data_IF_138999527731
#
_entry.id   IF_138999527731
#
_cell.length_a   1.000
_cell.length_b   1.000
_cell.length_c   1.000
_cell.angle_alpha   90.00
_cell.angle_beta   90.00
_cell.angle_gamma   90.00
#
_symmetry.space_group_name_H-M   'P 1'
#
loop_
_entity.id
_entity.type
_entity.pdbx_description
1 polymer ?
#
# COMPACT_ATOMS: atom_id res chain seq x y z
N UNK A 1 16.25 -4.89 -23.36
CA UNK A 1 15.08 -5.20 -23.10
C UNK A 1 14.52 -5.28 -21.32
N UNK A 2 15.00 -4.44 -20.09
CA UNK A 2 14.51 -4.38 -18.98
C UNK A 2 13.33 -5.62 -18.88
N UNK A 3 13.62 -6.53 -17.60
CA UNK A 3 12.17 -6.89 -17.19
C UNK A 3 12.55 -6.67 -15.76
N UNK A 4 11.22 -6.61 -14.97
CA UNK A 4 11.56 -5.36 -13.69
C UNK A 4 10.13 -6.50 -12.97
N UNK A 5 11.08 -6.67 -11.28
CA UNK A 5 10.33 -6.81 -10.35
C UNK A 5 10.16 -5.97 -9.32
N UNK A 6 8.19 -5.31 -9.35
CA UNK A 6 8.79 -4.64 -7.92
C UNK A 6 7.64 -5.37 -6.75
N UNK A 7 8.52 -5.50 -5.99
CA UNK A 7 7.99 -5.91 -4.52
C UNK A 7 7.65 -4.65 -3.73
N UNK A 8 6.25 -4.49 -3.24
CA UNK A 8 5.78 -3.66 -2.45
C UNK A 8 6.02 -4.31 -0.58
N UNK A 9 6.94 -3.83 0.15
CA UNK A 9 7.04 -4.22 1.64
C UNK A 9 5.80 -3.14 2.79
N UNK A 10 5.47 -3.63 2.84
CA UNK A 10 4.10 -2.73 4.01
C UNK A 10 4.00 -1.89 4.59
N UNK A 11 4.09 -0.78 4.81
CA UNK A 11 4.46 0.07 6.38
C UNK A 11 5.98 -0.08 6.71
N UNK A 12 6.77 0.17 5.67
CA UNK A 12 7.84 1.10 5.96
C UNK A 12 8.66 1.98 5.50
N UNK A 13 8.61 3.09 6.65
CA UNK A 13 9.48 4.13 6.22
C UNK A 13 11.09 4.16 6.15
N UNK A 14 11.14 5.23 5.59
CA UNK A 14 12.83 5.34 5.00
C UNK A 14 13.60 5.74 6.72
N UNK A 15 13.59 6.05 7.36
CA UNK A 15 13.88 6.12 8.82
C UNK A 15 14.13 4.97 9.29
N UNK A 16 12.90 4.23 9.26
CA UNK A 16 12.86 2.29 9.66
C UNK A 16 13.88 1.77 9.36
N UNK A 17 13.80 1.86 8.05
CA UNK A 17 14.83 0.69 6.82
C UNK A 17 16.47 1.20 7.56
N UNK A 18 16.45 2.90 7.55
CA UNK A 18 17.76 3.27 7.63
C UNK A 18 18.63 2.92 9.23
N UNK A 19 17.11 2.84 9.99
CA UNK A 19 17.77 2.38 11.38
C UNK A 19 18.48 0.71 11.82
N UNK A 20 17.59 0.11 11.08
CA UNK A 20 17.48 -1.67 10.94
C UNK A 20 18.19 -2.29 10.11
N UNK A 21 18.92 -1.20 8.79
CA UNK A 21 19.17 -1.79 7.61
C UNK A 21 20.72 -2.92 7.81
N UNK A 22 20.91 -3.18 8.95
CA UNK A 22 22.61 -3.65 9.32
C UNK A 22 21.47 -4.86 9.51
N UNK A 23 20.72 -5.37 9.57
CA UNK A 23 19.70 -6.29 9.69
C UNK A 23 18.78 -7.11 8.80
N UNK A 24 19.09 -6.35 7.66
CA UNK A 24 18.33 -6.77 6.60
C UNK A 24 19.46 -6.94 5.03
N UNK A 25 19.85 -7.85 5.16
CA UNK A 25 21.61 -7.79 4.98
C UNK A 25 20.71 -7.66 2.98
N UNK A 26 19.80 -8.24 2.55
CA UNK A 26 18.97 -8.27 1.44
C UNK A 26 19.23 -7.10 0.88
N UNK A 27 18.05 -6.43 1.49
CA UNK A 27 17.62 -5.03 0.80
C UNK A 27 18.87 -4.39 0.87
N UNK A 28 19.84 -3.92 2.25
CA UNK A 28 20.70 -3.14 2.28
C UNK A 28 21.73 -3.58 1.15
N UNK A 29 21.81 -4.93 0.77
CA UNK A 29 22.86 -5.65 0.10
C UNK A 29 22.42 -4.68 -1.94
N UNK A 30 20.76 -4.72 -1.71
CA UNK A 30 20.26 -4.02 -3.22
C UNK A 30 20.35 -2.60 -2.97
N UNK A 31 20.31 -2.09 -2.12
CA UNK A 31 20.32 -0.40 -2.01
C UNK A 31 22.14 0.05 -2.14
N UNK A 32 23.11 -0.50 -1.86
CA UNK A 32 24.36 -0.33 -2.15
C UNK A 32 24.88 -0.44 -3.48
N UNK A 33 24.27 -1.35 -4.40
CA UNK A 33 24.62 -1.58 -5.75
C UNK A 33 23.59 -0.96 -6.73
N UNK A 34 22.22 0.16 -5.60
CA UNK A 34 21.32 0.58 -6.98
C UNK A 34 21.19 2.08 -6.26
N UNK A 35 19.77 2.33 -6.79
CA UNK A 35 19.31 3.97 -6.22
C UNK A 35 18.30 3.35 -5.22
N UNK A 36 19.61 4.03 -4.04
CA UNK A 36 18.18 4.46 -2.88
C UNK A 36 17.77 5.60 -3.13
N UNK A 37 16.57 5.93 -2.67
CA UNK A 37 15.90 6.87 -2.30
C UNK A 37 15.91 7.30 -0.90
N UNK A 38 16.53 8.56 -0.57
CA UNK A 38 16.29 8.72 0.64
C UNK A 38 15.03 9.14 1.68
N UNK A 39 14.68 10.28 0.72
CA UNK A 39 13.34 10.90 1.19
C UNK A 39 12.31 10.56 -0.20
N UNK A 40 11.65 9.41 -0.03
CA UNK A 40 9.94 9.80 -0.99
C UNK A 40 8.93 10.27 -0.18
N UNK A 41 8.75 10.71 -0.49
CA UNK A 41 7.21 11.79 -0.28
C UNK A 41 5.89 11.32 -0.46
N UNK A 42 4.83 10.78 0.45
CA UNK A 42 4.04 10.62 0.64
C UNK A 42 2.83 10.95 0.10
N UNK A 43 1.81 10.84 -0.27
CA UNK A 43 0.85 11.93 -0.83
C UNK A 43 0.02 11.81 0.45
N UNK A 44 -1.13 12.75 0.61
CA UNK A 44 -1.62 13.29 1.74
C UNK A 44 -2.90 11.90 1.69
N UNK A 45 -3.20 11.71 3.22
CA UNK A 45 -3.43 10.78 3.78
C UNK A 45 -2.55 9.22 2.94
N UNK A 46 -1.24 9.53 3.80
CA UNK A 46 -0.43 8.46 2.81
C UNK A 46 -0.48 6.52 3.74
N UNK A 47 -1.71 6.22 2.78
CA UNK A 47 -2.17 4.61 3.40
C UNK A 47 -2.06 4.04 2.23
N UNK A 48 -2.34 2.51 2.55
CA UNK A 48 -1.73 1.43 1.50
C UNK A 48 -2.45 1.79 0.20
N UNK A 49 -3.72 2.19 -0.13
CA UNK A 49 -4.76 2.01 -1.07
C UNK A 49 -4.25 3.34 -2.62
N UNK A 50 -3.84 4.40 -1.56
CA UNK A 50 -3.04 5.95 -2.21
C UNK A 50 -1.71 5.41 -2.39
N UNK A 51 -1.00 5.11 -1.53
CA UNK A 51 0.46 4.54 -1.21
C UNK A 51 0.72 3.56 -2.87
N UNK A 52 -0.23 2.50 -2.93
CA UNK A 52 -0.07 1.53 -4.06
C UNK A 52 -0.51 2.12 -5.42
N UNK A 53 -1.37 3.09 -5.34
CA UNK A 53 -1.76 3.29 -6.52
C UNK A 53 -1.20 4.58 -6.99
N UNK A 54 -0.57 5.16 -6.31
CA UNK A 54 0.26 6.25 -6.91
C UNK A 54 1.74 5.80 -7.59
N UNK A 55 2.06 5.12 -6.90
CA UNK A 55 3.56 4.64 -7.65
C UNK A 55 3.22 3.58 -8.87
N UNK A 56 2.18 3.16 -9.11
CA UNK A 56 1.94 2.65 -10.24
C UNK A 56 1.45 3.50 -11.26
N UNK A 57 0.81 4.66 -10.83
CA UNK A 57 0.03 5.82 -12.14
C UNK A 57 1.06 6.55 -12.25
N UNK A 58 2.07 7.32 -11.76
CA UNK A 58 2.26 8.61 -11.93
C UNK A 58 1.93 9.63 -11.84
N UNK A 59 0.41 9.83 -11.05
CA UNK A 59 -0.55 10.74 -10.93
C UNK A 59 -1.06 10.49 -9.26
N UNK A 60 -1.42 12.36 -9.11
CA UNK A 60 -1.55 12.21 -7.57
C UNK A 60 -3.09 11.74 -7.06
N UNK A 61 -3.56 11.91 -5.96
CA UNK A 61 -4.66 11.06 -5.39
C UNK A 61 -6.14 12.44 -5.74
N UNK A 62 -5.77 13.54 -6.70
CA UNK A 62 -6.56 14.40 -6.79
C UNK A 62 -7.11 13.67 -8.56
N UNK A 63 -6.02 13.10 -9.67
CA UNK A 63 -6.25 12.62 -11.16
C UNK A 63 -6.74 11.24 -10.62
N UNK A 64 -5.71 10.26 -9.81
CA UNK A 64 -6.56 8.75 -10.09
C UNK A 64 -7.02 8.58 -9.10
N UNK A 65 -7.96 9.27 -8.25
CA UNK A 65 -9.25 8.98 -7.40
C UNK A 65 -9.27 8.23 -6.28
N UNK A 66 -8.36 7.71 -6.14
CA UNK A 66 -7.82 7.11 -4.14
C UNK A 66 -6.73 7.89 -3.60
N UNK A 67 -7.77 8.66 -2.76
CA UNK A 67 -7.15 9.85 -1.66
C UNK A 67 -7.18 9.04 -0.12
N UNK A 68 -7.52 8.06 0.03
CA UNK A 68 -7.81 6.94 1.08
C UNK A 68 -7.57 5.54 1.23
N UNK A 69 -7.76 5.00 2.02
CA UNK A 69 -8.66 3.33 1.88
C UNK A 69 -9.76 3.66 1.29
N UNK A 70 -10.26 4.40 2.13
CA UNK A 70 -11.72 4.69 1.86
C UNK A 70 -12.42 5.62 1.36
N UNK A 71 -12.70 6.15 0.46
CA UNK A 71 -13.29 7.26 -0.50
C UNK A 71 -14.38 6.95 0.02
N UNK A 72 -15.18 8.88 -0.44
CA UNK A 72 -16.63 9.01 -0.59
C UNK A 72 -16.79 8.62 -2.16
N UNK A 73 -18.37 8.07 -1.79
CA UNK A 73 -18.97 7.48 -2.95
C UNK A 73 -20.24 8.84 -3.76
N UNK A 74 -20.27 9.71 -2.81
CA UNK A 74 -21.65 10.88 -3.01
C UNK A 74 -22.40 10.61 -1.72
N UNK A 75 -22.51 9.10 -1.17
CA UNK A 75 -23.57 8.89 -0.24
C UNK A 75 -22.95 8.48 1.42
N UNK A 76 -21.50 7.60 0.99
CA UNK A 76 -21.10 7.43 1.82
C UNK A 76 -19.69 6.99 1.98
N UNK A 77 -19.10 7.07 2.89
CA UNK A 77 -17.74 6.47 3.10
C UNK A 77 -17.34 4.99 2.62
N UNK A 78 -16.58 4.02 1.40
CA UNK A 78 -16.59 2.91 1.55
C UNK A 78 -15.19 2.82 1.21
N UNK A 79 -14.75 1.37 1.18
CA UNK A 79 -13.18 1.24 0.84
C UNK A 79 -12.91 1.27 -0.48
N UNK A 80 -12.40 1.83 -1.13
CA UNK A 80 -11.34 2.05 -2.60
C UNK A 80 -11.49 0.72 -3.09
N UNK A 81 -11.20 0.46 -4.60
CA UNK A 81 -11.16 -0.92 -5.20
C UNK A 81 -10.31 -0.24 -6.47
N UNK A 82 -9.45 -1.20 -6.99
CA UNK A 82 -9.47 -0.97 -8.56
C UNK A 82 -9.73 -0.51 -9.69
N UNK A 83 -10.88 -0.59 -9.33
CA UNK A 83 -12.06 0.18 -10.80
C UNK A 83 -12.40 1.35 -10.01
N UNK A 84 -12.22 2.30 -9.29
CA UNK A 84 -12.23 3.72 -8.57
C UNK A 84 -10.59 4.23 -9.06
N UNK A 85 -10.17 3.87 -9.64
CA UNK A 85 -8.62 4.51 -10.65
C UNK A 85 -9.13 4.93 -11.24
N UNK A 86 -9.14 6.46 -11.72
CA UNK A 86 -9.44 6.84 -13.12
C UNK A 86 -8.60 6.87 -14.28
N UNK A 87 -7.66 6.48 -13.82
CA UNK A 87 -6.36 6.33 -14.60
C UNK A 87 -5.53 5.01 -14.98
N UNK A 88 -4.80 4.79 -16.19
CA UNK A 88 -4.50 4.19 -16.45
C UNK A 88 -3.27 3.65 -15.32
N UNK A 89 -2.62 2.62 -15.25
CA UNK A 89 -1.86 2.07 -14.08
C UNK A 89 -0.41 1.55 -15.12
N UNK A 90 0.69 1.05 -14.35
CA UNK A 90 1.59 1.05 -15.17
C UNK A 90 1.35 -0.90 -16.04
N UNK A 91 0.77 -0.95 -15.31
CA UNK A 91 0.18 -3.23 -15.95
C UNK A 91 -0.35 -2.46 -17.64
N UNK A 92 -1.06 -1.98 -17.16
CA UNK A 92 -2.15 -1.44 -18.16
C UNK A 92 -0.96 -0.91 -19.27
N UNK A 93 -0.48 -0.39 -19.89
CA UNK A 93 0.83 0.20 -20.39
C UNK A 93 1.35 -0.98 -20.52
N UNK A 94 2.26 -1.42 -19.50
CA UNK A 94 2.32 -2.20 -20.40
C UNK A 94 2.47 -3.49 -21.01
N UNK A 95 0.95 -3.92 -20.57
CA UNK A 95 0.07 -4.59 -21.78
C UNK A 95 0.22 -4.03 -22.94
N UNK A 96 -0.42 -2.87 -23.23
CA UNK A 96 -0.10 -2.14 -24.47
C UNK A 96 0.86 -2.40 -25.29
N UNK A 97 2.45 -2.42 -24.58
CA UNK A 97 3.22 -2.50 -25.18
C UNK A 97 3.78 -3.66 -25.39
N UNK A 98 2.88 -4.64 -25.61
CA UNK A 98 2.90 -5.99 -25.80
C UNK A 98 4.17 -6.92 -24.34
N UNK A 99 4.02 -6.05 -23.10
CA UNK A 99 4.84 -6.83 -21.98
C UNK A 99 4.09 -7.78 -21.67
N UNK A 100 4.50 -8.73 -21.09
CA UNK A 100 3.68 -10.16 -20.26
C UNK A 100 3.95 -9.50 -18.56
N UNK A 101 2.40 -9.35 -18.33
CA UNK A 101 2.25 -8.92 -16.98
C UNK A 101 1.80 -9.80 -16.07
N UNK A 102 2.27 -10.17 -14.54
CA UNK A 102 1.95 -10.93 -13.71
C UNK A 102 1.32 -10.28 -12.62
N UNK A 103 0.76 -9.80 -12.32
CA UNK A 103 -0.16 -9.31 -10.84
C UNK A 103 0.37 -10.11 -9.70
N UNK A 104 0.82 -10.04 -8.70
CA UNK A 104 0.64 -11.51 -7.75
C UNK A 104 0.50 -11.06 -6.17
N UNK A 105 -0.49 -11.07 -6.16
CA UNK A 105 -0.57 -10.40 -4.53
C UNK A 105 -0.40 -8.75 -4.37
N UNK A 106 -0.41 -8.03 -5.68
CA UNK A 106 -0.81 -6.69 -5.47
C UNK A 106 -1.84 -6.52 -5.74
N UNK A 107 -2.13 -5.14 -4.78
CA UNK A 107 -3.35 -4.41 -4.75
C UNK A 107 -3.42 -3.40 -5.80
N UNK A 108 -4.71 -2.40 -5.80
CA UNK A 108 -5.23 -1.49 -6.56
C UNK A 108 -4.49 -2.22 -8.40
N UNK A 109 -4.67 -3.36 -8.70
CA UNK A 109 -4.31 -3.90 -10.08
C UNK A 109 -6.26 -4.29 -10.45
N UNK A 110 -6.20 -4.39 -11.95
CA UNK A 110 -7.30 -4.71 -12.70
C UNK A 110 -6.82 -6.36 -12.74
N UNK A 111 -7.62 -7.46 -13.22
CA UNK A 111 -7.20 -8.50 -13.43
C UNK A 111 -7.32 -8.29 -15.29
N UNK A 112 -7.98 -7.79 -15.52
CA UNK A 112 -7.71 -7.57 -17.17
C UNK A 112 -6.35 -6.69 -17.38
N UNK A 113 -5.89 -6.33 -16.69
CA UNK A 113 -4.56 -5.63 -16.97
C UNK A 113 -3.43 -6.37 -16.57
N UNK A 114 -3.55 -7.57 -16.21
CA UNK A 114 -2.58 -8.78 -16.38
C UNK A 114 -2.98 -9.78 -16.85
N UNK A 115 -1.74 -10.21 -17.46
CA UNK A 115 -2.02 -11.60 -18.06
C UNK A 115 -1.99 -13.02 -17.34
N UNK A 116 -1.29 -12.78 -15.80
CA UNK A 116 -1.77 -13.53 -15.35
C UNK A 116 -1.78 -12.91 -13.64
N UNK A 117 -3.11 -13.05 -13.08
CA UNK A 117 -3.25 -11.88 -12.00
C UNK A 117 -3.88 -13.02 -10.57
N UNK A 118 -3.01 -13.02 -9.15
CA UNK A 118 -3.69 -13.50 -8.06
C UNK A 118 -4.08 -12.61 -7.13
N UNK A 119 -5.49 -12.25 -6.86
CA UNK A 119 -5.40 -11.00 -5.91
C UNK A 119 -4.82 -11.16 -4.21
N UNK A 120 -4.38 -9.93 -3.36
CA UNK A 120 -4.01 -9.90 -2.23
C UNK A 120 -4.41 -11.00 -1.71
N UNK A 121 -4.25 -11.20 -0.36
CA UNK A 121 -4.46 -12.64 0.50
C UNK A 121 -5.65 -12.06 1.25
N UNK A 122 -5.40 -10.57 1.54
CA UNK A 122 -6.27 -9.61 2.13
C UNK A 122 -7.62 -9.34 1.87
N UNK A 123 -7.97 -9.41 0.41
CA UNK A 123 -8.59 -9.01 -0.09
C UNK A 123 -9.86 -10.22 0.04
N UNK A 124 -9.13 -11.39 0.12
CA UNK A 124 -10.35 -12.48 0.51
C UNK A 124 -10.25 -12.24 1.59
N UNK A 125 -9.63 -12.15 2.85
CA UNK A 125 -10.00 -11.79 3.96
C UNK A 125 -11.00 -10.56 4.56
N UNK A 126 -10.97 -9.85 3.36
CA UNK A 126 -12.14 -8.63 3.60
C UNK A 126 -13.42 -9.09 2.77
N UNK A 127 -13.28 -10.39 1.51
CA UNK A 127 -14.73 -10.28 1.12
C UNK A 127 -15.19 -11.54 2.22
N UNK A 128 -14.32 -12.54 2.84
CA UNK A 128 -15.02 -13.49 4.13
C UNK A 128 -15.61 -12.55 5.50
N UNK A 129 -14.74 -11.38 5.89
CA UNK A 129 -15.65 -10.59 6.79
C UNK A 129 -16.92 -9.88 6.18
N UNK A 130 -16.79 -10.12 5.10
CA UNK A 130 -18.02 -8.95 4.34
C UNK A 130 -19.59 -10.42 4.49
N UNK A 131 -19.22 -11.35 4.66
CA UNK A 131 -20.39 -12.25 4.67
C UNK A 131 -21.05 -12.76 5.99
N UNK A 132 -19.68 -11.84 7.14
CA UNK A 132 -20.39 -12.55 8.66
C UNK A 132 -20.95 -11.43 9.15
N UNK A 133 -19.86 -9.99 8.96
CA UNK A 133 -20.38 -9.01 10.04
C UNK A 133 -20.68 -7.47 8.51
N UNK A 134 -21.65 -7.15 9.12
CA UNK A 134 -22.00 -5.72 8.06
C UNK A 134 -21.05 -4.53 8.90
N UNK A 135 -20.29 -3.86 7.95
CA UNK A 135 -20.94 -3.31 7.17
C UNK A 135 -19.72 -2.75 5.94
N UNK A 136 -19.35 -4.28 5.75
CA UNK A 136 -18.11 -4.20 4.30
C UNK A 136 -18.91 -4.46 3.11
N UNK A 137 -19.50 -3.86 2.29
CA UNK A 137 -19.75 -4.46 0.98
C UNK A 137 -18.91 -4.94 0.36
N UNK A 138 -19.51 -6.24 0.13
CA UNK A 138 -18.64 -6.75 -0.92
C UNK A 138 -19.33 -6.83 -2.17
N UNK A 139 -18.97 -5.26 -3.05
CA UNK A 139 -19.72 -4.82 -4.69
C UNK A 139 -19.27 -5.81 -5.42
N UNK A 140 -19.56 -5.84 -6.61
CA UNK A 140 -19.56 -6.82 -7.48
C UNK A 140 -18.10 -6.24 -8.15
N UNK A 141 -17.48 -5.36 -7.76
CA UNK A 141 -16.15 -4.98 -7.87
C UNK A 141 -14.87 -5.98 -7.54
N UNK A 142 -15.33 -5.45 -6.28
CA UNK A 142 -14.48 -6.22 -5.30
C UNK A 142 -14.45 -7.87 -5.19
N UNK A 143 -15.64 -8.32 -5.86
CA UNK A 143 -16.01 -10.30 -5.75
C UNK A 143 -14.98 -9.84 -7.42
N UNK A 144 -14.77 -9.12 -8.41
CA UNK A 144 -14.46 -9.28 -9.45
C UNK A 144 -12.69 -9.06 -9.40
N UNK A 145 -12.42 -8.28 -8.16
CA UNK A 145 -11.00 -8.44 -8.29
C UNK A 145 -10.35 -9.35 -7.04
N UNK A 146 -11.07 -10.07 -6.57
CA UNK A 146 -10.70 -11.06 -5.90
C UNK A 146 -10.71 -12.61 -6.72
N UNK A 147 -10.87 -12.34 -7.38
CA UNK A 147 -10.55 -13.75 -8.73
C UNK A 147 -9.20 -13.73 -9.46
N UNK A 148 -8.74 -14.87 -9.15
CA UNK A 148 -7.85 -15.33 -10.53
C UNK A 148 -8.03 -15.05 -11.65
N UNK A 149 -6.76 -14.44 -12.51
CA UNK A 149 -7.59 -14.64 -13.94
C UNK A 149 -5.63 -14.95 -14.05
N UNK A 150 -6.05 -16.34 -14.95
CA UNK A 150 -4.96 -17.14 -15.72
C UNK A 150 -5.36 -18.08 -17.01
N UNK A 151 -5.51 -17.18 -18.03
CA UNK A 151 -5.96 -17.68 -19.01
C UNK A 151 -5.29 -18.50 -19.51
N UNK A 152 -4.25 -18.78 -19.67
CA UNK A 152 -3.17 -19.48 -20.41
C UNK A 152 -3.08 -20.86 -19.21
N UNK A 153 -3.76 -21.11 -18.09
CA UNK A 153 -2.88 -22.59 -17.11
C UNK A 153 -1.92 -22.01 -16.04
N UNK A 154 -1.08 -20.96 -16.87
CA UNK A 154 0.33 -21.00 -16.09
C UNK A 154 0.57 -21.32 -14.98
N UNK A 155 -0.61 -20.87 -13.94
CA UNK A 155 -0.28 -21.50 -12.67
C UNK A 155 -0.06 -23.25 -12.61
N UNK A 156 -1.35 -23.66 -12.80
CA UNK A 156 -1.31 -25.18 -12.75
C UNK A 156 0.00 -25.86 -13.74
N UNK A 157 0.86 -25.41 -14.45
CA UNK A 157 1.71 -25.81 -14.87
C UNK A 157 2.84 -26.08 -13.81
N UNK A 158 3.05 -24.75 -12.63
CA UNK A 158 3.89 -24.80 -12.13
C UNK A 158 3.76 -25.82 -11.12
N UNK A 159 5.25 -26.77 -10.69
CA UNK A 159 5.19 -27.68 -9.39
C UNK A 159 5.45 -27.04 -8.48
N UNK A 160 4.80 -26.10 -8.06
CA UNK A 160 4.52 -25.83 -6.37
C UNK A 160 2.88 -25.89 -5.90
N UNK A 161 2.48 -25.83 -4.71
CA UNK A 161 1.69 -26.35 -3.77
C UNK A 161 1.00 -25.12 -3.44
N UNK A 162 -0.35 -24.57 -4.42
CA UNK A 162 -1.05 -23.43 -4.38
C UNK A 162 -1.81 -23.14 -3.41
N UNK A 163 -1.79 -24.22 -2.51
CA UNK A 163 -2.56 -24.21 -0.86
C UNK A 163 -2.95 -22.58 -0.45
N UNK A 164 -3.54 -21.91 -0.96
CA UNK A 164 -3.88 -20.46 -0.82
C UNK A 164 -4.47 -20.76 0.48
N UNK A 165 -4.24 -20.46 1.80
CA UNK A 165 -4.19 -19.71 2.76
C UNK A 165 -6.03 -20.82 3.54
N UNK A 166 -6.02 -21.73 4.21
CA UNK A 166 -7.66 -21.93 4.39
C UNK A 166 -8.60 -20.92 4.39
N UNK A 167 -9.33 -20.70 3.69
CA UNK A 167 -10.33 -19.63 3.97
C UNK A 167 -11.96 -19.66 5.24
N UNK A 168 -11.30 -20.80 5.84
CA UNK A 168 -12.20 -21.34 7.12
C UNK A 168 -10.75 -20.94 8.15
N UNK A 169 -9.81 -21.07 7.96
CA UNK A 169 -9.15 -20.87 8.98
C UNK A 169 -9.12 -19.71 10.29
N UNK A 170 -9.18 -20.04 11.35
CA UNK A 170 -9.16 -19.06 12.70
C UNK A 170 -8.79 -17.94 12.48
N UNK A 171 -8.73 -16.86 13.08
CA UNK A 171 -8.30 -15.92 13.17
C UNK A 171 -7.29 -15.43 13.89
N UNK A 172 -7.09 -16.51 14.84
CA UNK A 172 -5.90 -16.77 15.89
C UNK A 172 -4.59 -16.87 15.01
N UNK A 173 -4.44 -17.63 13.82
CA UNK A 173 -3.52 -17.86 12.94
C UNK A 173 -3.50 -16.96 11.82
N UNK A 174 -3.90 -15.66 11.81
CA UNK A 174 -4.10 -14.39 10.80
C UNK A 174 -3.02 -14.22 10.59
N UNK A 175 -1.92 -13.55 11.61
CA UNK A 175 -0.16 -13.71 10.99
C UNK A 175 0.32 -14.24 10.25
N UNK A 176 0.51 -15.78 10.69
CA UNK A 176 0.71 -16.69 10.29
C UNK A 176 0.06 -16.90 8.83
N UNK A 177 -0.43 -17.00 9.06
CA UNK A 177 -1.05 -17.54 7.69
C UNK A 177 -1.19 -16.28 6.58
N UNK A 178 -1.13 -14.95 6.83
CA UNK A 178 -0.25 -13.84 5.83
C UNK A 178 0.95 -13.81 5.71
N UNK A 179 1.69 -14.37 6.63
CA UNK A 179 3.52 -14.88 6.05
C UNK A 179 3.35 -15.65 5.13
N UNK A 180 2.23 -16.75 5.31
CA UNK A 180 2.54 -18.13 4.60
C UNK A 180 2.11 -17.57 3.07
N UNK A 181 0.96 -16.92 3.12
CA UNK A 181 0.59 -16.40 1.26
C UNK A 181 1.33 -15.49 1.15
N UNK A 182 1.77 -14.35 1.93
CA UNK A 182 3.32 -13.62 1.64
C UNK A 182 4.81 -14.02 0.50
N UNK A 183 4.63 -15.51 1.22
CA UNK A 183 5.66 -16.53 0.70
C UNK A 183 5.29 -17.24 -0.71
N UNK A 184 4.41 -17.38 -0.43
CA UNK A 184 4.06 -18.04 -1.46
C UNK A 184 3.98 -17.65 -2.72
N UNK A 185 3.75 -16.07 -2.86
CA UNK A 185 3.43 -15.59 -4.06
C UNK A 185 4.85 -15.07 -4.68
N UNK A 186 5.99 -15.26 -3.73
CA UNK A 186 6.98 -14.61 -4.09
C UNK A 186 7.93 -16.41 -4.69
N UNK A 187 7.38 -17.24 -4.18
CA UNK A 187 7.98 -18.78 -4.80
C UNK A 187 7.22 -19.08 -6.40
N UNK A 188 5.54 -17.90 -6.13
CA UNK A 188 5.51 -18.29 -7.86
C UNK A 188 6.03 -17.72 -8.36
N UNK A 189 6.40 -16.24 -7.72
CA UNK A 189 7.04 -15.06 -8.77
C UNK A 189 8.52 -16.12 -9.70
N UNK A 190 9.25 -16.44 -8.47
CA UNK A 190 10.67 -17.17 -8.56
C UNK A 190 10.36 -18.81 -9.82
N UNK A 191 9.09 -18.93 -9.90
CA UNK A 191 8.52 -20.08 -10.74
C UNK A 191 8.09 -19.59 -12.19
N UNK A 192 7.64 -18.14 -12.24
CA UNK A 192 6.92 -17.75 -13.09
C UNK A 192 8.20 -17.27 -14.05
N UNK A 193 9.57 -16.50 -13.37
CA UNK A 193 10.49 -15.90 -14.09
C UNK A 193 11.16 -17.28 -14.44
N UNK A 194 11.38 -18.45 -13.87
CA UNK A 194 12.39 -19.56 -14.52
C UNK A 194 11.71 -20.35 -15.75
N UNK A 195 10.18 -20.06 -15.61
CA UNK A 195 9.45 -20.54 -16.67
C UNK A 195 9.88 -20.26 -18.45
N UNK A 196 9.39 -21.07 -19.56
CA UNK A 196 9.87 -20.36 -20.68
C UNK A 196 8.77 -19.23 -21.00
N UNK A 197 7.52 -18.96 -20.79
CA UNK A 197 7.25 -18.16 -20.32
C UNK A 197 7.58 -16.93 -19.34
N UNK A 198 8.86 -16.35 -18.70
CA UNK A 198 8.48 -15.62 -17.63
C UNK A 198 8.53 -14.27 -17.79
N UNK A 199 7.57 -13.67 -17.37
CA UNK A 199 6.72 -12.22 -16.99
C UNK A 199 7.99 -11.28 -17.45
N UNK A 200 7.34 -9.98 -18.18
CA UNK A 200 8.87 -9.03 -17.66
C UNK A 200 8.36 -7.57 -16.92
N UNK A 201 6.86 -7.96 -16.22
CA UNK A 201 6.90 -7.03 -15.88
C UNK A 201 5.99 -7.80 -14.62
N UNK A 202 6.37 -8.07 -12.94
CA UNK A 202 6.08 -8.85 -12.46
C UNK A 202 6.08 -7.53 -11.05
N UNK A 203 4.40 -7.57 -10.30
CA UNK A 203 4.29 -6.95 -9.10
C UNK A 203 3.80 -7.49 -8.72
N UNK A 204 4.39 -7.75 -7.11
CA UNK A 204 4.52 -7.92 -5.81
C UNK A 204 4.10 -7.59 -4.50
N UNK A 205 3.62 -8.27 -3.56
CA UNK A 205 3.04 -7.61 -1.95
C UNK A 205 3.55 -8.48 -0.92
N UNK A 206 4.29 -8.03 -0.23
CA UNK A 206 4.53 -8.48 0.95
C UNK A 206 3.60 -7.65 2.18
N UNK A 207 2.81 -8.04 3.09
CA UNK A 207 1.38 -7.09 3.53
C UNK A 207 1.92 -7.57 4.98
N UNK A 208 2.73 -8.80 5.47
CA UNK A 208 2.73 -8.65 7.28
C UNK A 208 3.42 -7.71 7.66
N UNK A 209 4.22 -6.86 7.32
CA UNK A 209 4.52 -6.22 8.14
C UNK A 209 4.52 -4.97 8.92
N UNK A 210 3.44 -4.64 7.75
CA UNK A 210 1.89 -3.54 8.53
C UNK A 210 1.20 -4.05 9.61
N UNK A 211 0.96 -5.24 9.79
CA UNK A 211 0.28 -5.83 10.47
C UNK A 211 0.48 -5.80 11.89
N UNK A 212 2.22 -6.17 11.83
CA UNK A 212 3.10 -6.22 12.97
C UNK A 212 3.24 -4.69 13.29
N UNK A 213 3.43 -3.74 12.81
CA UNK A 213 3.80 -2.65 12.95
C UNK A 213 2.50 -2.01 13.57
N UNK A 214 1.50 -2.22 13.27
CA UNK A 214 0.34 -2.04 14.23
C UNK A 214 0.10 -2.88 15.71
N UNK A 215 0.30 -3.76 15.44
CA UNK A 215 0.28 -4.34 16.79
C UNK A 215 1.33 -4.20 17.68
N UNK A 216 2.87 -4.10 17.20
CA UNK A 216 3.47 -4.28 18.70
C UNK A 216 4.14 -2.75 18.36
N UNK A 217 4.21 -2.00 17.37
CA UNK A 217 4.84 -0.60 17.51
C UNK A 217 6.22 -0.60 16.86
N UNK A 218 6.47 0.28 16.09
CA UNK A 218 8.10 0.06 15.11
C UNK A 218 9.64 0.00 15.81
N UNK A 219 9.34 0.15 17.69
CA UNK A 219 10.47 0.08 18.24
C UNK A 219 10.24 -1.48 18.61
N UNK A 220 9.37 -2.83 18.76
CA UNK A 220 9.29 -3.38 19.26
C UNK A 220 10.04 -4.89 18.32
N UNK A 221 10.70 -5.87 18.76
CA UNK A 221 11.69 -7.08 18.68
C UNK A 221 10.71 -7.42 17.18
N UNK A 222 8.69 -7.92 17.80
CA UNK A 222 8.55 -8.57 16.42
C UNK A 222 8.65 -7.87 15.56
N UNK A 223 7.76 -6.73 15.53
CA UNK A 223 7.91 -5.97 14.44
C UNK A 223 9.18 -6.00 13.19
N UNK A 224 10.32 -5.69 14.05
CA UNK A 224 11.42 -5.95 13.46
C UNK A 224 12.38 -7.83 12.63
N UNK A 225 11.64 -8.14 13.77
CA UNK A 225 11.92 -9.54 12.73
C UNK A 225 10.63 -9.96 11.75
N UNK A 226 9.23 -9.33 11.64
CA UNK A 226 8.46 -9.45 10.58
C UNK A 226 9.43 -8.55 9.35
N UNK A 227 10.05 -7.76 9.48
CA UNK A 227 10.75 -6.54 8.39
C UNK A 227 12.34 -7.92 7.83
N UNK A 228 12.63 -8.16 9.35
CA UNK A 228 13.97 -9.35 9.13
C UNK A 228 13.32 -10.35 8.27
N UNK A 229 12.12 -11.05 8.12
CA UNK A 229 11.28 -11.75 7.73
C UNK A 229 11.00 -11.80 5.95
N UNK A 230 10.84 -10.58 5.49
CA UNK A 230 10.50 -9.65 4.29
C UNK A 230 11.77 -9.11 3.71
N UNK A 231 13.00 -9.43 4.48
CA UNK A 231 14.15 -9.28 3.76
C UNK A 231 14.98 -10.72 3.18
N UNK A 232 14.25 -11.96 4.25
CA UNK A 232 14.98 -13.28 4.08
C UNK A 232 14.01 -13.42 2.74
N UNK A 233 12.72 -13.57 2.95
CA UNK A 233 11.95 -13.61 1.82
C UNK A 233 12.27 -13.25 0.35
N UNK A 234 12.87 -12.03 0.19
CA UNK A 234 13.27 -11.79 -1.02
C UNK A 234 14.38 -11.75 -1.35
N UNK A 235 15.53 -12.17 -0.05
CA UNK A 235 16.81 -13.00 -0.38
C UNK A 235 16.54 -14.72 -1.36
N UNK A 236 15.59 -15.52 -0.33
CA UNK A 236 15.01 -16.67 -1.37
C UNK A 236 14.54 -16.29 -2.77
N UNK A 237 13.76 -15.20 -3.47
CA UNK A 237 13.27 -15.01 -4.21
C UNK A 237 14.50 -14.65 -5.42
N UNK A 238 15.57 -13.44 -4.98
CA UNK A 238 17.00 -13.43 -5.27
C UNK A 238 18.04 -14.61 -5.83
N UNK A 239 17.86 -15.41 -4.49
CA UNK A 239 18.01 -16.75 -4.66
C UNK A 239 17.93 -17.87 -5.87
N UNK A 240 16.58 -18.02 -5.79
CA UNK A 240 15.70 -19.07 -6.77
C UNK A 240 15.74 -18.48 -8.37
N UNK A 241 16.09 -17.06 -8.13
CA UNK A 241 16.05 -16.54 -9.93
C UNK A 241 17.69 -16.62 -9.96
N UNK A 242 18.57 -16.87 -9.18
CA UNK A 242 19.85 -17.13 -9.60
C UNK A 242 20.20 -18.10 -10.36
N UNK A 243 19.67 -19.70 -9.28
CA UNK A 243 19.68 -20.60 -9.45
C UNK A 243 18.80 -21.09 -11.26
N UNK A 244 18.05 -20.06 -11.31
CA UNK A 244 17.37 -20.32 -12.61
C UNK A 244 18.03 -19.48 -13.93
N UNK A 245 19.52 -18.92 -13.34
CA UNK A 245 19.65 -17.81 -14.27
C UNK A 245 19.44 -16.85 -14.65
N UNK A 246 18.22 -16.10 -13.82
CA UNK A 246 17.01 -15.18 -14.15
C UNK A 246 17.03 -14.12 -13.67
N UNK A 247 18.34 -14.10 -12.40
CA UNK A 247 18.56 -13.01 -11.57
C UNK A 247 19.21 -11.63 -12.36
N UNK A 248 20.15 -12.03 -13.46
CA UNK A 248 20.61 -10.51 -14.24
C UNK A 248 19.95 -9.95 -15.31
N UNK A 249 18.31 -10.76 -15.53
CA UNK A 249 17.62 -10.61 -16.35
C UNK A 249 16.39 -9.72 -15.84
N UNK A 250 16.35 -9.80 -14.93
CA UNK A 250 15.40 -8.45 -13.43
C UNK A 250 16.04 -7.21 -13.07
N UNK A 251 15.87 -6.35 -13.39
CA UNK A 251 15.61 -5.34 -12.18
C UNK A 251 14.26 -5.63 -11.05
N UNK A 252 14.80 -4.95 -9.59
CA UNK A 252 14.14 -4.60 -8.86
C UNK A 252 14.21 -3.39 -8.37
N UNK A 253 12.41 -3.26 -7.97
CA UNK A 253 11.98 -2.27 -7.40
C UNK A 253 11.46 -2.47 -6.14
N UNK A 254 12.07 -2.05 -4.84
CA UNK A 254 11.54 -2.42 -3.77
C UNK A 254 11.17 -1.31 -2.86
N UNK A 255 10.51 -1.06 -2.56
CA UNK A 255 9.02 0.19 -1.93
C UNK A 255 8.47 -0.28 -1.15
N UNK A 256 7.67 0.54 0.20
CA UNK A 256 7.30 0.80 0.95
C UNK A 256 5.74 1.69 0.23
N UNK A 257 4.48 1.83 0.58
CA UNK A 257 3.45 2.25 0.18
C UNK A 257 2.68 3.26 1.41
N UNK A 258 3.62 2.87 2.47
CA UNK A 258 3.43 4.15 3.49
C UNK A 258 4.74 3.72 4.55
N UNK A 259 4.48 4.71 5.47
CA UNK A 259 5.22 4.72 7.07
C UNK A 259 4.39 4.24 8.32
N UNK A 260 5.09 4.49 9.50
CA UNK A 260 4.33 4.14 10.32
C UNK A 260 4.77 5.19 11.75
N UNK A 261 4.21 5.73 12.29
CA UNK A 261 4.46 6.62 13.59
C UNK A 261 3.77 6.13 14.78
N UNK A 262 4.46 6.16 15.79
CA UNK A 262 3.38 5.66 17.05
C UNK A 262 3.23 6.54 17.35
N UNK A 263 1.28 5.89 17.47
CA UNK A 263 0.43 7.00 17.91
C UNK A 263 -0.70 6.35 19.06
N UNK A 264 -0.19 6.13 20.15
CA UNK A 264 -0.77 5.47 21.14
C UNK A 264 -2.18 6.26 21.83
N UNK A 265 -2.38 7.55 21.37
CA UNK A 265 -4.03 7.86 21.78
C UNK A 265 -4.99 8.04 20.59
N UNK A 266 -5.76 7.67 20.93
CA UNK A 266 -7.51 8.02 20.18
C UNK A 266 -7.95 9.33 20.55
N UNK A 267 -8.24 10.18 19.09
CA UNK A 267 -9.32 10.61 19.03
C UNK A 267 -10.61 10.34 18.64
N UNK A 268 -11.55 9.52 19.53
CA UNK A 268 -12.45 8.80 19.30
C UNK A 268 -13.68 9.57 18.63
N UNK A 269 -13.98 10.45 17.29
CA UNK A 269 -14.66 10.95 16.54
C UNK A 269 -16.27 10.11 16.66
N UNK A 270 -16.63 9.14 16.87
CA UNK A 270 -17.99 9.17 17.09
C UNK A 270 -18.42 9.64 18.64
N UNK A 271 -17.47 10.33 19.53
CA UNK A 271 -17.94 10.75 20.61
C UNK A 271 -18.01 12.27 20.23
N UNK A 272 -17.08 12.59 19.92
CA UNK A 272 -16.68 14.33 19.43
C UNK A 272 -17.74 14.82 18.54
N UNK A 273 -17.69 13.98 17.01
CA UNK A 273 -18.59 14.41 15.72
C UNK A 273 -20.50 14.40 16.24
N UNK A 274 -20.72 13.19 17.17
CA UNK A 274 -21.60 12.74 17.12
C UNK A 274 -22.41 11.81 16.09
N UNK A 275 -23.62 11.32 16.46
CA UNK A 275 -23.95 10.01 15.25
C UNK A 275 -24.32 10.38 14.07
N UNK A 276 -25.14 11.68 13.47
CA UNK A 276 -25.18 11.92 12.52
C UNK A 276 -24.39 12.17 11.36
N UNK A 277 -23.29 12.35 12.02
CA UNK A 277 -21.86 12.85 11.17
C UNK A 277 -20.99 11.69 10.12
N UNK A 278 -21.10 12.26 8.87
CA UNK A 278 -20.32 10.63 7.95
C UNK A 278 -18.67 11.42 8.09
N UNK A 279 -18.08 10.18 8.65
CA UNK A 279 -16.74 10.44 8.43
C UNK A 279 -16.02 9.40 8.32
N UNK A 280 -14.78 9.40 8.04
CA UNK A 280 -13.80 8.49 7.33
C UNK A 280 -12.28 8.42 8.30
N UNK A 281 -11.82 7.50 9.19
CA UNK A 281 -10.07 7.92 9.32
C UNK A 281 -9.53 7.04 8.72
N UNK A 282 -7.96 7.83 8.56
CA UNK A 282 -7.07 7.21 7.58
C UNK A 282 -5.85 7.26 8.46
N UNK A 283 -6.02 7.35 10.02
CA UNK A 283 -5.26 7.24 11.00
C UNK A 283 -4.78 8.46 11.51
N UNK A 284 -3.98 9.31 11.15
CA UNK A 284 -3.38 11.13 11.39
C UNK A 284 -4.60 11.37 10.40
N UNK A 285 -4.89 11.10 9.40
CA UNK A 285 -6.03 12.14 9.30
C UNK A 285 -7.22 11.74 8.76
N UNK A 286 -8.20 12.43 8.74
CA UNK A 286 -9.59 12.37 8.55
C UNK A 286 -10.22 13.11 8.04
N UNK A 287 -11.57 12.29 7.55
CA UNK A 287 -12.28 13.00 6.44
C UNK A 287 -13.77 12.62 6.36
N UNK A 288 -14.56 14.24 7.04
CA UNK A 288 -15.67 14.38 6.83
C UNK A 288 -17.00 14.69 5.52
N UNK A 289 -17.56 14.15 5.32
CA UNK A 289 -18.73 14.33 4.59
C UNK A 289 -20.48 15.37 5.56
N UNK A 290 -19.73 16.82 5.79
CA UNK A 290 -20.62 17.25 6.60
C UNK A 290 -22.21 17.31 5.26
N UNK A 291 -23.61 17.41 5.82
CA UNK A 291 -24.76 16.99 5.33
C UNK A 291 -24.97 18.84 4.28
N UNK A 292 -24.69 19.63 5.18
CA UNK A 292 -24.74 21.35 5.37
C UNK A 292 -24.06 21.96 5.99
N UNK A 293 -23.91 23.58 5.99
CA UNK A 293 -22.80 24.54 6.32
C UNK A 293 -23.16 24.46 7.74
N UNK A 294 -24.36 24.17 8.10
CA UNK A 294 -24.28 24.21 9.64
C UNK A 294 -23.82 23.08 10.22
N UNK A 295 -23.60 21.88 10.17
CA UNK A 295 -22.82 20.40 10.27
C UNK A 295 -21.32 21.05 10.14
N UNK A 296 -20.81 21.34 8.85
CA UNK A 296 -19.36 21.64 8.37
C UNK A 296 -18.61 22.47 9.70
N UNK A 297 -19.32 23.66 10.11
CA UNK A 297 -18.84 24.54 11.13
C UNK A 297 -19.13 23.87 12.56
N UNK A 298 -20.45 23.53 12.53
CA UNK A 298 -20.35 22.32 14.05
C UNK A 298 -18.58 21.19 14.25
N UNK A 299 -18.71 20.95 13.09
CA UNK A 299 -17.43 19.49 13.08
C UNK A 299 -16.51 20.79 13.22
N UNK A 300 -16.21 21.83 12.60
CA UNK A 300 -14.89 22.70 12.79
C UNK A 300 -14.77 23.08 14.36
N UNK A 301 -15.64 23.69 15.17
CA UNK A 301 -16.03 24.12 16.34
C UNK A 301 -15.46 22.57 17.40
N UNK A 302 -15.92 21.46 17.03
CA UNK A 302 -15.70 20.44 18.35
C UNK A 302 -14.06 19.76 17.73
N UNK A 303 -13.90 20.16 16.69
CA UNK A 303 -12.74 19.39 16.42
C UNK A 303 -11.44 20.49 16.70
N UNK A 304 -11.80 21.55 17.03
CA UNK A 304 -11.08 22.92 17.58
C UNK A 304 -10.30 22.85 18.57
N UNK A 305 -11.28 22.19 19.53
CA UNK A 305 -10.60 21.80 20.96
C UNK A 305 -9.47 20.87 20.77
N UNK A 306 -9.27 20.49 20.24
CA UNK A 306 -8.30 19.31 19.87
C UNK A 306 -6.53 19.46 19.25
N UNK A 307 -5.93 18.67 19.51
CA UNK A 307 -4.47 18.77 18.63
C UNK A 307 -4.78 18.31 16.75
N UNK A 308 -5.73 19.10 16.62
CA UNK A 308 -5.98 18.72 15.14
C UNK A 308 -5.99 19.90 14.56
N UNK A 309 -5.59 19.76 13.18
CA UNK A 309 -5.69 20.96 11.58
C UNK A 309 -6.22 20.99 11.28
N UNK A 310 -7.25 21.93 10.43
CA UNK A 310 -7.62 21.78 9.49
C UNK A 310 -6.82 21.58 7.90
N UNK A 311 -7.04 20.76 7.15
CA UNK A 311 -5.93 20.46 5.88
C UNK A 311 -6.89 20.90 4.62
N UNK A 312 -6.28 21.19 3.79
CA UNK A 312 -6.44 22.00 2.44
C UNK A 312 -7.43 19.91 1.50
N UNK A 313 -8.43 20.64 0.09
CA UNK A 313 -8.27 19.33 -0.27
C UNK A 313 -8.27 18.96 -1.41
N UNK A 314 -7.09 19.49 -1.66
CA UNK A 314 -6.07 19.93 -2.97
C UNK A 314 -5.90 18.65 -3.94
N UNK A 315 -5.98 17.03 -2.91
CA UNK A 315 -5.62 16.01 -2.75
C UNK A 315 -6.67 14.99 -3.12
N UNK A 316 -7.91 15.55 -2.85
CA UNK A 316 -8.95 15.22 -3.32
C UNK A 316 -10.02 15.68 -4.98
N UNK A 317 -10.33 14.86 -5.72
CA UNK A 317 -10.85 15.10 -7.47
C UNK A 317 -11.35 15.89 -6.83
N UNK A 318 -11.69 16.91 -7.82
CA UNK A 318 -12.43 18.40 -7.90
C UNK A 318 -14.34 17.56 -8.29
N UNK A 319 -14.53 16.91 -8.55
CA UNK A 319 -16.15 16.28 -8.27
C UNK A 319 -16.27 16.27 -6.97
N UNK A 320 -15.29 16.03 -5.59
CA UNK A 320 -16.08 15.39 -4.73
C UNK A 320 -15.45 16.70 -3.00
N UNK A 321 -14.26 17.36 -4.23
CA UNK A 321 -13.30 18.25 -3.20
C UNK A 321 -14.42 19.27 -2.05
N UNK A 322 -15.40 19.49 -2.56
CA UNK A 322 -16.45 20.47 -1.76
C UNK A 322 -17.61 19.86 -1.15
N UNK A 323 -17.74 18.49 -0.84
CA UNK A 323 -18.35 17.98 -0.11
C UNK A 323 -17.75 17.58 1.15
N UNK A 324 -16.14 17.51 1.32
CA UNK A 324 -15.59 16.63 2.33
C UNK A 324 -15.05 18.18 3.06
N UNK A 325 -14.67 17.86 4.55
CA UNK A 325 -13.64 18.72 4.79
C UNK A 325 -12.68 17.46 5.54
N UNK A 326 -11.33 17.71 5.51
CA UNK A 326 -10.26 17.20 5.88
C UNK A 326 -9.59 17.78 6.62
N UNK A 327 -8.98 17.07 8.26
CA UNK A 327 -8.47 17.09 9.31
C UNK A 327 -6.80 16.30 9.36
N UNK A 328 -6.01 16.99 9.71
CA UNK A 328 -5.10 16.03 10.52
C UNK A 328 -4.51 16.33 11.41
N UNK A 329 -4.05 15.30 12.76
CA UNK A 329 -3.50 15.36 13.49
C UNK A 329 -2.39 16.37 14.04
N UNK A 330 -2.38 17.29 14.64
CA UNK A 330 -1.09 18.06 15.18
C UNK A 330 0.20 17.28 14.95
N UNK A 331 1.76 17.66 14.39
CA UNK A 331 2.70 16.80 14.36
C UNK A 331 2.98 16.65 15.84
N UNK A 332 3.82 15.20 16.39
CA UNK A 332 3.69 15.07 17.60
C UNK A 332 2.88 14.59 18.57
N UNK A 333 1.81 14.83 18.08
CA UNK A 333 0.46 15.20 18.82
C UNK A 333 0.35 13.34 19.52
N UNK A 334 0.76 12.32 19.25
CA UNK A 334 0.89 11.17 19.39
C UNK A 334 -1.14 10.78 19.03
N UNK A 335 -1.53 11.26 18.64
CA UNK A 335 -2.98 11.44 18.28
C UNK A 335 -3.20 9.95 16.80
N UNK A 336 -4.24 9.60 16.73
CA UNK A 336 -5.19 8.93 15.91
C UNK A 336 -6.50 9.17 15.71
N UNK A 337 -6.95 9.42 14.99
CA UNK A 337 -8.72 9.64 14.74
C UNK A 337 -9.15 8.14 14.55
N UNK A 338 -9.99 7.56 15.44
CA UNK A 338 -10.19 6.01 15.89
C UNK A 338 -12.24 6.56 16.11
N UNK A 339 -13.16 5.18 15.66
CA UNK A 339 -14.32 5.01 16.54
C UNK A 339 -13.75 4.64 17.73
N UNK A 340 -15.17 4.78 18.92
CA UNK A 340 -14.47 4.46 20.13
C UNK A 340 -14.52 2.91 20.36
N UNK A 341 -13.85 2.37 20.83
CA UNK A 341 -13.98 1.12 21.48
C UNK A 341 -14.95 0.78 22.25
N UNK A 342 -15.46 -0.84 22.59
CA UNK A 342 -16.47 -1.00 23.44
C UNK A 342 -15.77 -0.78 25.28
N UNK A 343 -16.98 -0.32 25.92
CA UNK A 343 -16.16 -0.06 27.25
C UNK A 343 -15.54 1.39 27.42
N UNK A 344 -15.46 2.20 26.28
CA UNK A 344 -14.69 3.39 26.35
C UNK A 344 -15.76 5.03 26.84
N UNK A 345 -15.21 5.53 27.37
CA UNK A 345 -15.81 6.73 27.63
C UNK A 345 -15.65 8.00 27.46
N UNK A 346 -15.63 8.99 26.20
CA UNK A 346 -15.03 10.61 26.34
C UNK A 346 -14.26 10.47 25.42
N UNK A 347 -14.50 11.60 25.05
CA UNK A 347 -13.80 12.12 23.31
C UNK A 347 -12.47 11.33 23.04
N UNK A 348 -11.53 11.13 24.12
CA UNK A 348 -10.30 10.36 23.74
C UNK A 348 -9.52 9.37 24.74
N UNK A 349 -9.40 8.57 24.31
CA UNK A 349 -8.36 7.20 25.05
C UNK A 349 -7.06 7.07 24.36
N UNK A 350 -7.12 5.47 25.11
CA UNK A 350 -5.62 4.98 24.25
C UNK A 350 -6.16 4.45 22.96
N UNK A 351 -5.35 4.56 21.83
CA UNK A 351 -5.55 4.23 20.68
C UNK A 351 -5.37 2.13 20.50
N UNK A 352 -6.46 1.93 19.43
CA UNK A 352 -6.44 0.19 19.57
C UNK A 352 -4.95 -0.47 18.74
N UNK A 353 -4.08 1.44 18.52
CA UNK A 353 -2.69 0.47 17.15
C UNK A 353 -1.56 1.06 18.00
N UNK A 354 -0.53 0.28 18.36
CA UNK A 354 0.70 0.71 18.48
C UNK A 354 1.58 1.61 18.31
N UNK A 355 1.30 1.74 16.55
CA UNK A 355 1.59 2.91 15.31
C UNK A 355 0.50 2.26 14.32
N UNK A 356 0.56 3.86 13.69
CA UNK A 356 -0.62 3.85 13.08
C UNK A 356 0.13 4.68 11.49
N UNK A 357 -0.67 5.00 10.28
CA UNK A 357 -0.48 5.50 8.94
C UNK A 357 -1.03 6.98 9.02
N UNK A 358 -0.84 7.51 7.54
CA UNK A 358 -1.94 8.84 7.25
C UNK A 358 -1.29 9.76 8.24
N UNK A 359 -0.14 10.49 8.29
CA UNK A 359 0.42 11.54 8.71
C UNK A 359 -0.14 12.45 8.08
N UNK A 360 0.12 13.79 8.42
CA UNK A 360 -0.07 14.83 7.42
C UNK A 360 1.46 14.85 6.93
N UNK A 361 1.52 15.18 5.42
CA UNK A 361 2.50 15.71 4.71
C UNK A 361 3.72 16.16 5.67
N UNK A 362 4.84 16.09 4.98
CA UNK A 362 6.13 16.24 6.09
C UNK A 362 6.51 15.37 7.62
N UNK A 363 5.70 14.13 8.03
CA UNK A 363 6.09 13.77 8.79
C UNK A 363 7.27 12.87 8.23
N UNK A 364 8.24 12.79 9.20
CA UNK A 364 9.68 11.99 8.48
C UNK A 364 9.24 10.47 8.13
N UNK A 365 8.07 9.94 9.63
CA UNK A 365 7.87 8.71 9.87
C UNK A 365 6.99 7.93 8.58
N UNK A 366 6.80 9.10 7.68
CA UNK A 366 5.76 9.11 6.74
C UNK A 366 6.15 8.79 5.23
N UNK A 367 8.15 9.11 5.32
CA UNK A 367 8.90 8.96 4.02
C UNK A 367 8.89 7.54 4.03
N UNK A 368 8.85 6.92 2.91
CA UNK A 368 8.81 5.88 2.37
C UNK A 368 10.30 5.22 1.89
N UNK A 369 10.37 3.88 2.31
CA UNK A 369 11.56 3.22 1.82
C UNK A 369 11.18 2.93 0.27
N UNK A 370 12.57 3.30 -0.57
CA UNK A 370 12.58 3.11 -1.77
C UNK A 370 13.81 2.68 -2.70
N UNK A 371 13.63 1.87 -2.94
CA UNK A 371 14.94 1.62 -3.57
C UNK A 371 14.97 0.97 -5.20
N UNK A 372 15.63 0.93 -5.65
CA UNK A 372 16.09 0.54 -7.51
C UNK A 372 17.41 -0.63 -7.50
N UNK A 373 17.36 -1.47 -8.12
CA UNK A 373 18.51 -2.36 -7.97
C UNK A 373 18.37 -3.20 -9.30
N UNK A 374 19.46 -3.29 -10.80
CA UNK A 374 19.53 -4.41 -10.97
C UNK A 374 20.32 -4.02 -12.18
N UNK A 375 20.36 -4.68 -13.67
CA UNK A 375 21.28 -4.49 -14.70
C UNK A 375 21.07 -3.11 -15.34
N UNK A 376 19.79 -2.65 -15.19
CA UNK A 376 19.50 -0.96 -15.75
C UNK A 376 19.29 0.28 -14.67
N UNK A 377 19.78 -0.25 -13.64
CA UNK A 377 20.04 0.47 -13.18
C UNK A 377 21.31 1.21 -12.13
N UNK A 378 21.50 2.57 -12.52
CA UNK A 378 22.77 2.91 -11.78
C UNK A 378 22.85 3.34 -10.17
N UNK A 379 24.01 3.49 -10.09
CA UNK A 379 24.00 3.50 -8.64
C UNK A 379 24.41 4.74 -8.34
N UNK A 380 23.16 5.11 -7.42
CA UNK A 380 23.39 6.78 -6.87
C UNK A 380 22.55 6.56 -5.28
N UNK A 381 22.95 7.82 -5.11
CA UNK A 381 21.51 8.20 -3.86
C UNK A 381 20.57 9.12 -4.63
N UNK A 382 19.37 9.54 -4.55
CA UNK A 382 18.03 10.59 -4.68
C UNK A 382 18.12 11.00 -3.13
N UNK A 383 18.22 12.32 -3.02
CA UNK A 383 17.60 12.75 -1.95
C UNK A 383 16.39 13.09 -1.56
N UNK A 384 15.57 13.48 -2.71
CA UNK A 384 14.11 13.78 -2.50
C UNK A 384 13.43 13.04 -4.32
N UNK A 385 12.49 13.12 -3.55
CA UNK A 385 11.70 12.45 -4.40
C UNK A 385 9.89 12.40 -4.12
N UNK A 386 8.80 12.61 -5.12
CA UNK A 386 7.74 12.50 -4.89
C UNK A 386 7.11 10.79 -5.33
N UNK A 387 6.16 10.16 -4.60
CA UNK A 387 5.57 9.00 -4.97
C UNK A 387 5.53 8.72 -6.80
N UNK A 388 4.88 10.51 -7.38
CA UNK A 388 4.41 10.54 -8.81
C UNK A 388 5.27 9.97 -9.58
N UNK A 389 6.61 10.16 -8.66
CA UNK A 389 7.81 9.77 -9.96
C UNK A 389 8.36 8.20 -10.10
N UNK A 390 7.56 7.39 -9.03
CA UNK A 390 8.14 6.33 -9.20
C UNK A 390 7.37 5.34 -10.33
N UNK A 391 6.37 5.64 -11.04
CA UNK A 391 5.65 5.29 -12.43
C UNK A 391 6.50 4.90 -13.65
N UNK A 392 6.73 6.18 -13.66
CA UNK A 392 7.14 6.67 -14.74
C UNK A 392 8.74 6.39 -14.82
N UNK A 393 9.84 5.94 -13.48
CA UNK A 393 10.77 5.38 -13.46
C UNK A 393 10.86 4.21 -13.32
N UNK A 394 9.55 3.22 -13.24
CA UNK A 394 9.27 1.94 -13.34
C UNK A 394 9.36 1.82 -15.44
N UNK A 395 8.04 2.90 -15.77
CA UNK A 395 8.13 2.80 -17.27
C UNK A 395 9.91 2.93 -18.35
N UNK A 396 10.54 3.91 -17.40
CA UNK A 396 12.11 3.94 -17.92
C UNK A 396 12.47 2.51 -17.80
N UNK A 397 12.64 1.94 -16.64
CA UNK A 397 13.12 0.72 -17.01
C UNK A 397 12.77 -0.54 -17.62
N UNK A 398 11.17 -0.30 -18.25
CA UNK A 398 10.97 -1.34 -19.08
C UNK A 398 10.57 -0.82 -20.55
N UNK A 399 11.53 0.45 -20.65
CA UNK A 399 11.80 1.27 -21.78
C UNK A 399 10.25 0.93 -22.43
N UNK A 400 9.44 1.77 -21.54
CA UNK A 400 7.56 1.41 -22.47
C UNK A 400 7.23 3.42 -22.48
N UNK A 401 6.43 3.45 -23.49
CA UNK A 401 5.86 4.76 -23.29
C UNK A 401 4.96 5.27 -22.75
N UNK A 402 4.64 6.36 -21.65
CA UNK A 402 3.54 6.76 -20.79
C UNK A 402 3.52 8.31 -21.04
N UNK A 403 1.91 8.79 -20.51
CA UNK A 403 1.64 10.04 -20.85
C UNK A 403 2.15 10.89 -19.58
N UNK A 404 2.81 10.18 -19.06
CA UNK A 404 3.05 10.65 -17.06
C UNK A 404 3.96 11.97 -17.51
N UNK A 405 3.30 13.16 -16.67
CA UNK A 405 4.51 13.97 -16.74
C UNK A 405 5.60 14.30 -15.96
N UNK A 406 5.43 13.70 -14.41
CA UNK A 406 6.43 13.68 -14.01
C UNK A 406 7.64 12.64 -14.03
N UNK A 407 8.86 13.46 -13.79
CA UNK A 407 10.45 13.22 -14.50
C UNK A 407 10.81 11.62 -13.49
N UNK A 408 11.20 11.01 -14.50
CA UNK A 408 11.95 9.70 -13.83
C UNK A 408 13.25 9.80 -13.05
N UNK A 409 12.83 9.13 -11.81
CA UNK A 409 14.37 8.92 -10.74
C UNK A 409 15.86 8.62 -11.80
N UNK A 410 15.75 7.77 -12.61
CA UNK A 410 16.61 7.23 -12.90
C UNK A 410 16.96 7.68 -14.22
#
# INVERSE_FOLDING_TARGET
MGKLILVMVDGISADHFENIRHQLPHLDGLARRGTQVMELTPEVCGTSLPGRTSMIVGEGPDQHGIYGNVIWDGQRFRYGNPYDVRVPTLAHYARKAGRDVAGLGFGMLRPEDCDLYMPPWWVSEMLMRARDEQPWPADEQWLQAGRVHDSEGRLAALDTQLDIVDPNAQHDFKLQLGMLADQQLLDIAAALAASDKSPELMLLEICIPDYFLHTYGAEHDLAEWSLRTADAQIGVLMERLRQAGQLDNYNFAIMSDHGHAPMPKALYCDQVLGPDVKWSSEGGMLLVAPRDQGQADAVRAALSEYAVEMWNNDHIPADQREQLLTFAVAADSGLSFEGSQAGQSGPTGPSKYRSNHGMRPGCRDDYRFCLFAGPDVPRKTVMFAHANQVAPTLARILDIDTPWQAAPLL
#
